data_IF_123398528194
#
_entry.id   IF_123398528194
#
_cell.length_a   1.000
_cell.length_b   1.000
_cell.length_c   1.000
_cell.angle_alpha   90.00
_cell.angle_beta   90.00
_cell.angle_gamma   90.00
#
_symmetry.space_group_name_H-M   'P 1'
#
loop_
_entity.id
_entity.type
_entity.pdbx_description
1 polymer ?
#
# COMPACT_ATOMS: atom_id res chain seq x y z
N UNK A 1 0.43 20.28 -38.93
CA UNK A 1 2.07 19.75 -38.35
C UNK A 1 1.94 19.54 -36.63
N UNK A 2 1.96 21.01 -36.16
CA UNK A 2 2.10 21.18 -34.77
C UNK A 2 1.11 20.29 -34.09
N UNK A 3 -0.29 19.94 -34.46
CA UNK A 3 -0.95 18.79 -33.81
C UNK A 3 -0.88 17.58 -33.80
N UNK A 4 0.08 17.14 -34.79
CA UNK A 4 0.64 15.62 -34.95
C UNK A 4 1.71 15.61 -34.11
N UNK A 5 2.25 16.32 -34.14
CA UNK A 5 3.92 16.59 -32.96
C UNK A 5 3.29 16.39 -31.51
N UNK A 6 2.26 17.76 -31.18
CA UNK A 6 1.89 17.76 -30.11
C UNK A 6 1.17 16.03 -29.56
N UNK A 7 0.25 15.64 -30.88
CA UNK A 7 -0.26 14.12 -30.23
C UNK A 7 0.97 13.00 -29.57
N UNK A 8 2.03 13.09 -30.89
CA UNK A 8 2.99 12.00 -30.50
C UNK A 8 3.94 12.28 -29.25
N UNK A 9 4.01 13.46 -28.76
CA UNK A 9 4.58 14.09 -27.53
C UNK A 9 4.28 13.57 -26.38
N UNK A 10 2.36 14.04 -26.04
CA UNK A 10 1.85 13.55 -25.12
C UNK A 10 1.45 12.01 -24.72
N UNK A 11 2.15 11.43 -25.65
CA UNK A 11 1.94 9.68 -25.71
C UNK A 11 3.04 9.03 -24.58
N UNK A 12 1.88 8.25 -24.02
CA UNK A 12 2.99 7.58 -23.02
C UNK A 12 3.52 6.24 -23.55
N UNK A 13 5.21 5.83 -22.80
CA UNK A 13 5.62 4.76 -23.50
C UNK A 13 4.79 3.78 -23.72
N UNK A 14 4.64 2.95 -24.25
CA UNK A 14 3.17 1.44 -23.92
C UNK A 14 3.74 0.83 -25.26
N UNK A 15 3.08 -0.71 -25.23
CA UNK A 15 3.56 -1.61 -25.70
C UNK A 15 2.83 -1.37 -27.38
N UNK A 16 3.57 -1.58 -28.83
CA UNK A 16 3.06 -1.90 -30.02
C UNK A 16 1.77 -3.12 -29.83
N UNK A 17 1.16 -2.63 -31.18
CA UNK A 17 -0.19 -3.38 -31.76
C UNK A 17 0.23 -4.58 -32.62
N UNK A 18 -0.30 -5.23 -32.89
CA UNK A 18 0.02 -6.21 -34.13
C UNK A 18 1.22 -5.97 -35.29
N UNK A 19 1.33 -4.49 -35.46
CA UNK A 19 2.07 -4.07 -36.64
C UNK A 19 3.52 -3.67 -36.09
N UNK A 20 3.69 -4.25 -34.53
CA UNK A 20 5.41 -3.78 -34.30
C UNK A 20 5.75 -2.50 -34.09
N UNK A 21 4.60 -1.54 -34.01
CA UNK A 21 4.72 -0.40 -34.25
C UNK A 21 5.03 0.57 -32.64
N UNK A 22 6.07 0.57 -32.44
CA UNK A 22 6.35 1.37 -31.13
C UNK A 22 6.25 2.82 -30.93
N UNK A 23 6.01 3.85 -29.54
CA UNK A 23 5.81 4.81 -29.85
C UNK A 23 7.43 6.05 -30.02
N UNK A 24 8.56 5.40 -29.62
CA UNK A 24 9.64 5.43 -29.71
C UNK A 24 10.00 5.67 -30.91
N UNK A 25 9.75 4.80 -32.00
CA UNK A 25 9.47 5.04 -33.61
C UNK A 25 9.16 6.49 -33.62
N UNK A 26 7.97 6.80 -33.42
CA UNK A 26 7.03 7.64 -33.90
C UNK A 26 7.77 9.39 -33.60
N UNK A 27 8.34 9.18 -31.45
CA UNK A 27 9.01 10.65 -31.47
C UNK A 27 10.49 10.87 -31.91
N UNK A 28 11.19 9.69 -33.01
CA UNK A 28 12.42 10.09 -33.82
C UNK A 28 12.36 9.88 -35.11
N UNK A 29 10.99 10.13 -35.55
CA UNK A 29 10.62 10.01 -37.37
C UNK A 29 11.37 11.37 -37.54
N UNK A 30 11.98 11.71 -39.03
CA UNK A 30 12.29 12.80 -39.62
C UNK A 30 11.42 13.42 -40.19
N UNK A 31 10.99 14.54 -40.14
CA UNK A 31 10.17 15.83 -40.54
C UNK A 31 9.64 15.26 -41.70
N UNK A 32 10.22 14.59 -42.76
CA UNK A 32 9.87 14.46 -44.05
C UNK A 32 8.57 13.03 -43.85
N UNK A 33 8.79 11.99 -42.85
CA UNK A 33 7.87 10.92 -42.76
C UNK A 33 6.81 11.76 -41.57
N UNK A 34 7.03 12.51 -40.59
CA UNK A 34 6.27 13.00 -40.23
C UNK A 34 5.08 13.87 -40.90
N UNK A 35 5.59 14.71 -42.18
CA UNK A 35 4.71 14.92 -43.42
C UNK A 35 3.97 13.87 -44.44
N UNK A 36 4.60 12.97 -44.22
CA UNK A 36 3.77 11.66 -45.14
C UNK A 36 2.87 11.21 -43.99
N UNK A 37 2.77 10.90 -42.63
CA UNK A 37 1.99 10.34 -41.68
C UNK A 37 0.74 11.27 -41.81
N UNK A 38 1.38 13.03 -41.39
CA UNK A 38 0.25 13.70 -41.66
C UNK A 38 -0.67 13.67 -43.09
N UNK A 39 -0.27 13.50 -44.12
CA UNK A 39 -1.04 13.03 -45.40
C UNK A 39 -2.05 11.94 -45.17
N UNK A 40 -1.48 10.99 -44.93
CA UNK A 40 -2.39 9.84 -44.92
C UNK A 40 -3.23 10.03 -43.68
N UNK A 41 -3.04 10.72 -42.59
CA UNK A 41 -3.78 11.14 -41.43
C UNK A 41 -5.40 11.84 -42.21
N UNK A 42 -4.47 12.91 -42.79
CA UNK A 42 -5.88 13.70 -43.76
C UNK A 42 -6.57 13.01 -44.46
N UNK A 43 -5.68 11.64 -45.56
CA UNK A 43 -6.85 10.94 -46.15
C UNK A 43 -7.84 10.41 -45.43
N UNK A 44 -7.48 9.95 -44.14
CA UNK A 44 -8.36 9.21 -43.60
C UNK A 44 -9.17 9.66 -43.11
N UNK A 45 -9.29 11.35 -43.02
CA UNK A 45 -10.06 11.97 -42.09
C UNK A 45 -11.11 12.08 -43.36
N UNK A 46 -10.51 12.73 -43.98
CA UNK A 46 -11.76 13.14 -45.78
C UNK A 46 -12.16 11.82 -45.90
N UNK A 47 -11.76 10.79 -46.44
CA UNK A 47 -12.18 9.50 -46.94
C UNK A 47 -13.12 8.77 -46.00
N UNK A 48 -12.83 8.66 -44.40
CA UNK A 48 -13.55 8.00 -43.88
C UNK A 48 -12.83 6.32 -43.39
N UNK A 49 -11.61 5.98 -45.13
CA UNK A 49 -11.06 5.00 -44.89
C UNK A 49 -10.08 4.70 -43.95
N UNK A 50 -10.59 3.58 -43.07
CA UNK A 50 -9.51 3.48 -42.18
C UNK A 50 -8.91 2.21 -42.17
N UNK A 51 -7.44 1.86 -42.63
CA UNK A 51 -6.64 0.73 -42.86
C UNK A 51 -7.08 -0.38 -41.92
N UNK A 52 -7.36 -1.60 -42.64
CA UNK A 52 -7.97 -2.76 -42.02
C UNK A 52 -6.98 -3.42 -40.96
N UNK A 53 -5.59 -2.93 -41.13
CA UNK A 53 -4.65 -3.62 -39.69
C UNK A 53 -4.93 -2.73 -38.91
N UNK A 54 -5.63 -1.65 -38.63
CA UNK A 54 -5.94 -1.16 -37.75
C UNK A 54 -7.26 -1.27 -37.14
N UNK A 55 -7.75 -1.81 -37.90
CA UNK A 55 -9.20 -2.87 -36.83
C UNK A 55 -8.66 -3.74 -36.15
N UNK A 56 -7.60 -4.66 -36.14
CA UNK A 56 -7.18 -5.53 -35.28
C UNK A 56 -6.06 -4.97 -33.94
N UNK A 57 -6.37 -5.76 -33.35
CA UNK A 57 -5.52 -5.62 -31.73
C UNK A 57 -5.22 -7.14 -31.27
N UNK A 58 -4.30 -6.97 -30.33
CA UNK A 58 -3.22 -7.82 -29.67
C UNK A 58 -4.07 -7.90 -28.61
N UNK A 59 -5.08 -9.24 -27.96
CA UNK A 59 -5.42 -8.89 -26.64
C UNK A 59 -4.77 -9.54 -25.81
N UNK A 60 -4.59 -8.90 -24.40
CA UNK A 60 -3.92 -9.15 -23.41
C UNK A 60 -4.62 -9.19 -22.25
N UNK A 61 -4.32 -10.41 -21.39
CA UNK A 61 -5.68 -10.71 -20.17
C UNK A 61 -4.45 -10.81 -18.81
N UNK A 62 -4.78 -9.25 -18.40
CA UNK A 62 -4.18 -8.91 -17.42
C UNK A 62 -5.03 -9.20 -15.90
N UNK A 63 -4.32 -10.02 -15.07
CA UNK A 63 -5.17 -10.73 -13.51
C UNK A 63 -5.57 -9.34 -13.04
N UNK A 64 -6.53 -9.48 -12.75
CA UNK A 64 -7.16 -8.31 -11.08
C UNK A 64 -6.51 -8.80 -10.09
N UNK A 65 -5.87 -7.62 -9.22
CA UNK A 65 -5.07 -8.04 -8.12
C UNK A 65 -6.35 -8.63 -6.83
N UNK A 66 -5.49 -9.81 -6.61
CA UNK A 66 -6.20 -10.61 -4.91
C UNK A 66 -7.30 -11.21 -5.82
N UNK A 67 -7.74 -11.59 -6.88
CA UNK A 67 -8.28 -12.64 -7.36
C UNK A 67 -7.67 -14.29 -8.03
N UNK A 68 -8.37 -14.88 -7.73
CA UNK A 68 -8.24 -16.34 -8.39
C UNK A 68 -7.64 -16.27 -9.50
N UNK A 69 -6.25 -16.15 -10.07
CA UNK A 69 -5.90 -16.86 -11.59
C UNK A 69 -6.14 -18.00 -12.52
N UNK A 70 -7.11 -18.74 -12.29
CA UNK A 70 -7.60 -19.90 -12.42
C UNK A 70 -8.88 -19.62 -13.12
N UNK A 71 -9.97 -18.67 -13.03
CA UNK A 71 -10.95 -18.40 -13.51
C UNK A 71 -10.48 -17.26 -14.58
N UNK A 72 -10.90 -17.41 -15.81
CA UNK A 72 -11.17 -16.64 -16.86
C UNK A 72 -11.83 -14.92 -16.64
N UNK A 73 -12.86 -14.98 -15.66
CA UNK A 73 -13.53 -14.07 -15.46
C UNK A 73 -12.41 -12.55 -14.50
N UNK A 74 -11.42 -13.46 -13.89
CA UNK A 74 -10.99 -12.37 -13.32
C UNK A 74 -9.96 -11.43 -13.62
N UNK A 75 -9.87 -12.05 -15.20
CA UNK A 75 -8.54 -10.99 -15.97
C UNK A 75 -9.81 -9.61 -16.85
N UNK A 76 -8.28 -8.61 -16.59
CA UNK A 76 -8.80 -7.44 -17.63
C UNK A 76 -8.25 -7.66 -19.01
N UNK A 77 -9.33 -7.97 -20.40
CA UNK A 77 -8.73 -7.70 -21.67
C UNK A 77 -8.44 -6.40 -22.34
N UNK A 78 -7.13 -6.56 -22.47
CA UNK A 78 -6.29 -4.89 -22.78
C UNK A 78 -5.71 -5.23 -24.35
N UNK A 79 -6.49 -4.26 -25.16
CA UNK A 79 -6.70 -4.46 -26.50
C UNK A 79 -5.20 -3.48 -26.76
N UNK A 80 -4.52 -4.26 -27.06
CA UNK A 80 -2.79 -3.57 -27.80
C UNK A 80 -3.14 -3.19 -29.77
N UNK A 81 -3.68 -1.76 -29.91
CA UNK A 81 -3.82 -1.28 -31.30
C UNK A 81 -2.69 -0.40 -31.13
N UNK A 82 -2.43 -0.35 -33.14
CA UNK A 82 -1.76 -0.10 -33.80
C UNK A 82 -1.41 1.27 -33.13
N UNK A 83 0.10 1.96 -32.70
CA UNK A 83 0.26 3.05 -32.61
C UNK A 83 0.68 4.33 -33.06
N UNK A 84 0.01 4.03 -34.78
CA UNK A 84 -0.31 4.92 -35.58
C UNK A 84 -1.94 5.52 -34.98
N UNK A 85 -2.49 4.75 -35.15
CA UNK A 85 -3.92 4.50 -35.07
C UNK A 85 -4.51 5.00 -33.56
N UNK A 86 -3.42 5.23 -32.83
CA UNK A 86 -3.92 5.59 -31.34
C UNK A 86 -3.61 7.22 -31.46
N UNK A 87 -2.28 7.41 -32.53
CA UNK A 87 -2.10 8.73 -32.68
C UNK A 87 -3.27 9.20 -33.46
N UNK A 88 -3.33 9.08 -34.18
CA UNK A 88 -4.91 9.65 -34.89
C UNK A 88 -5.62 10.04 -34.00
N UNK A 89 -6.49 8.50 -33.39
CA UNK A 89 -7.39 8.77 -32.14
C UNK A 89 -7.66 10.12 -31.57
N UNK A 90 -6.07 9.84 -30.68
CA UNK A 90 -5.91 11.49 -30.04
C UNK A 90 -5.89 12.80 -30.32
N UNK A 91 -5.41 12.98 -31.88
CA UNK A 91 -5.58 14.50 -32.47
C UNK A 91 -7.45 14.52 -32.66
N UNK A 92 -8.05 13.33 -32.98
CA UNK A 92 -9.42 13.62 -33.29
C UNK A 92 -9.75 13.87 -31.60
N UNK A 93 -9.74 13.05 -30.92
CA UNK A 93 -10.13 13.30 -29.23
C UNK A 93 -9.71 14.95 -28.79
N UNK A 94 -8.19 15.20 -29.16
CA UNK A 94 -8.28 16.75 -28.41
C UNK A 94 -9.23 17.78 -29.10
N UNK A 95 -9.14 17.65 -30.39
CA UNK A 95 -10.70 18.77 -30.99
C UNK A 95 -11.77 18.03 -30.27
N UNK A 96 -12.27 16.97 -31.05
CA UNK A 96 -14.14 16.79 -29.75
C UNK A 96 -13.77 17.32 -28.65
N UNK A 97 -12.99 16.98 -27.31
CA UNK A 97 -12.64 17.40 -25.99
C UNK A 97 -12.71 19.28 -26.14
N UNK A 98 -12.18 20.01 -27.02
CA UNK A 98 -12.03 21.45 -27.52
C UNK A 98 -13.24 21.63 -27.82
N UNK A 99 -14.36 21.23 -28.84
CA UNK A 99 -15.51 21.48 -28.88
C UNK A 99 -16.41 21.13 -27.97
N UNK A 100 -16.49 20.38 -26.90
CA UNK A 100 -17.20 19.72 -25.90
C UNK A 100 -16.89 20.52 -24.89
N UNK A 101 -15.59 21.21 -24.36
CA UNK A 101 -15.46 22.06 -23.24
C UNK A 101 -15.74 23.36 -23.55
N UNK A 102 -15.40 24.09 -24.60
CA UNK A 102 -15.61 25.39 -25.20
C UNK A 102 -17.28 25.91 -25.29
N UNK A 103 -17.74 25.01 -25.73
CA UNK A 103 -19.38 24.96 -25.14
C UNK A 103 -20.06 24.49 -24.44
N UNK A 104 -19.38 24.31 -22.94
CA UNK A 104 -19.80 23.76 -21.85
C UNK A 104 -21.26 22.65 -22.73
N UNK A 105 -20.57 21.53 -22.93
CA UNK A 105 -21.96 20.55 -23.26
C UNK A 105 -21.75 19.57 -22.32
N UNK A 106 -20.54 19.49 -21.48
CA UNK A 106 -20.48 18.46 -21.05
C UNK A 106 -21.30 18.54 -19.08
N UNK A 107 -21.47 17.93 -18.56
CA UNK A 107 -21.91 17.73 -17.32
C UNK A 107 -20.94 18.44 -16.51
N UNK A 108 -21.20 19.44 -15.55
CA UNK A 108 -20.92 20.00 -14.61
C UNK A 108 -20.10 18.87 -13.20
N UNK A 109 -21.04 18.48 -13.62
CA UNK A 109 -20.32 16.82 -12.25
C UNK A 109 -19.99 15.55 -13.00
N UNK A 110 -19.76 15.68 -14.07
CA UNK A 110 -18.80 14.52 -14.82
C UNK A 110 -17.35 15.02 -14.46
N UNK A 111 -16.49 14.50 -13.85
CA UNK A 111 -15.26 14.29 -13.55
C UNK A 111 -14.01 13.20 -14.08
N UNK A 112 -15.07 12.22 -14.76
CA UNK A 112 -14.07 10.83 -15.13
C UNK A 112 -13.53 11.64 -16.70
N UNK A 113 -11.95 11.44 -16.78
CA UNK A 113 -11.49 11.36 -18.50
C UNK A 113 -11.56 12.77 -18.79
N UNK A 114 -11.93 14.42 -17.61
CA UNK A 114 -11.58 15.64 -18.05
C UNK A 114 -10.61 16.16 -17.44
N UNK A 115 -9.96 17.19 -18.55
CA UNK A 115 -8.93 17.64 -17.80
C UNK A 115 -8.73 18.40 -16.79
N UNK A 116 -7.75 18.17 -15.81
CA UNK A 116 -8.14 19.31 -14.91
C UNK A 116 -9.05 18.75 -13.57
N UNK A 117 -9.37 17.35 -13.89
CA UNK A 117 -10.21 16.48 -12.75
C UNK A 117 -9.98 15.26 -12.77
N UNK A 118 -10.65 15.05 -11.34
CA UNK A 118 -9.89 13.82 -10.78
C UNK A 118 -11.08 13.08 -10.08
N UNK A 119 -10.59 11.78 -9.31
CA UNK A 119 -12.28 10.90 -8.74
C UNK A 119 -12.30 11.86 -7.37
N UNK A 120 -10.77 12.30 -6.91
CA UNK A 120 -11.20 13.12 -5.60
C UNK A 120 -12.09 14.37 -5.72
N UNK A 121 -12.60 14.89 -6.74
CA UNK A 121 -13.92 16.33 -7.07
C UNK A 121 -14.66 15.66 -6.76
N UNK A 122 -15.31 14.20 -7.23
CA UNK A 122 -16.22 13.11 -7.01
C UNK A 122 -16.65 13.91 -5.04
N UNK A 123 -15.92 13.07 -4.86
CA UNK A 123 -15.56 12.98 -3.23
C UNK A 123 -16.10 14.30 -2.34
N UNK A 124 -15.31 15.78 -3.09
CA UNK A 124 -15.04 16.37 -2.49
C UNK A 124 -16.21 16.97 -2.48
N UNK A 125 -17.21 17.17 -3.75
CA UNK A 125 -18.61 17.40 -3.90
C UNK A 125 -19.48 16.05 -3.22
N UNK A 126 -19.01 15.43 -2.91
CA UNK A 126 -20.15 14.45 -1.81
C UNK A 126 -20.36 14.70 -1.10
N UNK A 127 -18.81 15.52 -0.26
CA UNK A 127 -18.57 16.07 1.55
C UNK A 127 -19.18 17.39 1.37
N UNK A 128 -19.39 17.91 0.32
CA UNK A 128 -19.69 19.41 0.46
C UNK A 128 -21.19 19.48 0.47
N UNK A 129 -21.74 18.67 -0.27
CA UNK A 129 -23.24 18.21 -0.86
C UNK A 129 -24.01 17.86 1.10
N UNK A 130 -23.40 17.03 1.44
CA UNK A 130 -23.60 16.18 2.66
C UNK A 130 -23.07 17.03 3.81
N UNK A 131 -23.94 18.01 4.23
CA UNK A 131 -23.90 18.27 5.73
C UNK A 131 -23.83 17.35 7.09
N UNK A 132 -23.10 16.91 7.20
CA UNK A 132 -23.60 16.23 8.43
C UNK A 132 -23.04 17.14 9.69
N UNK A 133 -24.13 17.58 10.22
CA UNK A 133 -24.23 18.51 11.16
C UNK A 133 -24.35 18.04 12.51
N UNK A 134 -23.63 18.08 13.61
CA UNK A 134 -23.57 17.08 15.00
C UNK A 134 -25.33 17.77 15.51
N UNK A 135 -26.02 17.18 15.78
CA UNK A 135 -27.11 17.76 16.55
C UNK A 135 -26.60 17.54 17.91
N UNK A 136 -26.21 18.54 19.07
CA UNK A 136 -26.81 18.19 20.37
C UNK A 136 -27.49 17.66 20.93
N UNK A 137 -26.54 16.29 21.97
CA UNK A 137 -27.34 15.24 22.50
C UNK A 137 -28.33 16.07 23.57
N UNK A 138 -28.35 17.07 24.02
CA UNK A 138 -28.66 17.40 25.31
C UNK A 138 -29.43 18.58 25.37
N UNK A 139 -30.37 18.69 26.00
CA UNK A 139 -32.06 19.40 26.47
C UNK A 139 -32.41 20.61 25.51
N UNK A 140 -33.93 20.26 25.47
CA UNK A 140 -34.26 21.10 24.60
C UNK A 140 -35.67 20.44 23.85
N UNK A 141 -34.88 19.18 23.20
CA UNK A 141 -35.58 19.02 22.02
C UNK A 141 -36.74 17.57 22.67
N UNK A 142 -37.67 17.73 22.67
CA UNK A 142 -38.91 16.90 22.75
C UNK A 142 -38.57 15.42 22.70
N UNK A 143 -38.65 14.93 21.47
CA UNK A 143 -38.14 14.24 21.12
C UNK A 143 -37.02 13.12 21.82
N UNK A 144 -36.05 13.65 21.66
CA UNK A 144 -34.94 13.15 22.32
C UNK A 144 -34.91 13.29 24.24
N UNK A 145 -35.64 14.33 25.06
CA UNK A 145 -36.23 13.46 26.25
C UNK A 145 -37.18 12.88 26.81
N UNK A 146 -37.92 12.94 25.17
CA UNK A 146 -39.24 11.37 25.68
C UNK A 146 -38.51 10.15 25.31
N UNK A 147 -37.55 10.06 24.63
CA UNK A 147 -36.79 8.69 24.52
C UNK A 147 -35.50 8.67 25.94
N UNK A 148 -35.46 9.45 26.75
CA UNK A 148 -34.71 9.63 27.36
C UNK A 148 -34.93 9.16 28.68
N UNK A 149 -36.18 9.92 28.87
CA UNK A 149 -37.12 9.53 29.48
C UNK A 149 -37.84 7.84 29.97
N UNK A 150 -38.07 7.93 28.62
CA UNK A 150 -38.42 5.91 28.59
C UNK A 150 -37.04 5.20 28.43
N UNK A 151 -35.94 5.20 28.51
CA UNK A 151 -35.30 4.60 28.71
C UNK A 151 -34.83 4.35 29.68
N UNK A 152 -34.70 5.74 31.03
CA UNK A 152 -34.45 5.75 32.40
C UNK A 152 -35.83 4.63 32.95
N UNK A 153 -37.10 5.37 32.17
CA UNK A 153 -37.82 4.10 33.14
C UNK A 153 -37.88 2.81 32.69
N UNK A 154 -37.43 1.82 31.88
CA UNK A 154 -37.04 0.78 31.35
C UNK A 154 -36.15 0.14 32.39
N UNK A 155 -35.39 1.10 33.29
CA UNK A 155 -34.11 0.83 34.04
C UNK A 155 -34.74 0.08 34.84
N UNK A 156 -36.01 0.29 35.47
CA UNK A 156 -36.87 -0.33 36.91
C UNK A 156 -37.88 -1.62 36.46
N UNK A 157 -37.94 -2.25 35.10
CA UNK A 157 -38.34 -2.60 34.50
C UNK A 157 -37.52 -4.34 34.74
N UNK A 158 -38.50 -5.28 35.34
CA UNK A 158 -37.20 -6.43 35.78
C UNK A 158 -37.55 -7.04 34.30
N UNK A 159 -35.97 -7.43 34.58
CA UNK A 159 -35.31 -7.87 32.95
C UNK A 159 -36.65 -8.61 32.15
N UNK A 160 -36.69 -8.56 30.94
CA UNK A 160 -37.29 -9.30 30.16
C UNK A 160 -37.03 -10.58 29.48
N UNK A 161 -36.89 -11.55 30.29
CA UNK A 161 -36.48 -12.85 29.73
C UNK A 161 -36.65 -13.41 28.10
N UNK A 162 -35.65 -13.43 27.47
CA UNK A 162 -35.92 -13.49 26.12
C UNK A 162 -34.88 -12.19 25.30
N UNK A 163 -33.83 -11.57 25.99
CA UNK A 163 -33.93 -10.52 24.85
C UNK A 163 -32.11 -11.11 24.65
N UNK A 164 -31.79 -11.50 22.89
CA UNK A 164 -30.72 -11.40 22.68
C UNK A 164 -29.49 -10.38 22.66
N UNK A 165 -28.40 -10.96 23.39
CA UNK A 165 -27.63 -9.90 23.68
C UNK A 165 -27.40 -9.16 22.18
N UNK A 166 -26.69 -7.94 22.06
CA UNK A 166 -26.61 -6.94 20.65
C UNK A 166 -25.27 -7.80 20.13
N UNK A 167 -24.99 -7.97 19.46
CA UNK A 167 -23.68 -8.56 18.71
C UNK A 167 -22.53 -7.95 18.77
N UNK A 168 -23.17 -6.26 18.88
CA UNK A 168 -21.84 -5.37 19.83
C UNK A 168 -21.68 -5.21 21.36
N UNK A 169 -22.16 -6.20 22.02
CA UNK A 169 -21.99 -6.36 23.24
C UNK A 169 -21.56 -7.24 23.44
N UNK A 170 -21.51 -8.04 22.73
CA UNK A 170 -20.38 -9.76 22.74
C UNK A 170 -19.61 -9.67 22.04
N UNK A 171 -18.82 -8.67 21.30
CA UNK A 171 -17.81 -8.88 20.18
C UNK A 171 -16.81 -7.98 21.22
N UNK A 172 -16.27 -7.68 22.21
CA UNK A 172 -15.13 -7.49 23.42
C UNK A 172 -15.12 -8.49 24.12
N UNK A 173 -16.91 -8.97 24.37
CA UNK A 173 -16.33 -10.51 24.78
C UNK A 173 -15.80 -11.15 25.13
N UNK A 174 -15.72 -11.45 23.19
CA UNK A 174 -15.51 -12.52 22.24
C UNK A 174 -14.03 -12.14 22.00
N UNK A 175 -13.61 -11.50 21.42
CA UNK A 175 -12.55 -11.02 21.28
C UNK A 175 -11.35 -10.81 22.87
N UNK A 176 -11.91 -10.51 23.55
CA UNK A 176 -11.08 -10.36 24.91
C UNK A 176 -10.44 -12.12 25.53
N UNK A 177 -11.89 -12.57 25.02
CA UNK A 177 -11.50 -14.43 25.06
C UNK A 177 -10.88 -15.54 24.21
N UNK A 178 -11.02 -14.63 23.21
CA UNK A 178 -9.77 -15.04 22.07
C UNK A 178 -8.71 -14.93 22.44
N UNK A 179 -7.97 -13.75 22.73
CA UNK A 179 -6.59 -12.86 22.53
C UNK A 179 -6.24 -13.62 24.40
N UNK A 180 -7.02 -13.83 25.27
CA UNK A 180 -6.85 -14.71 26.46
C UNK A 180 -6.42 -16.33 25.95
N UNK A 181 -7.12 -16.82 24.89
CA UNK A 181 -6.71 -18.43 24.62
C UNK A 181 -5.30 -17.99 23.92
N UNK A 182 -5.22 -17.55 22.98
CA UNK A 182 -4.06 -17.31 22.03
C UNK A 182 -2.84 -16.66 23.33
N UNK A 183 -3.05 -15.56 24.15
CA UNK A 183 -1.80 -15.42 25.11
C UNK A 183 -1.79 -16.72 25.84
N UNK A 184 -2.58 -18.03 26.13
CA UNK A 184 -2.13 -19.08 27.05
C UNK A 184 -1.55 -20.30 25.81
N UNK A 185 -1.54 -19.82 24.57
CA UNK A 185 -1.27 -20.90 23.90
C UNK A 185 0.73 -20.45 23.24
N UNK A 186 0.35 -19.15 23.21
CA UNK A 186 1.74 -18.38 23.21
C UNK A 186 2.94 -18.71 24.20
N UNK A 187 2.18 -18.79 25.69
CA UNK A 187 2.78 -18.84 26.77
C UNK A 187 3.46 -20.03 27.13
N UNK A 188 2.53 -20.82 26.77
CA UNK A 188 2.75 -22.09 26.36
C UNK A 188 3.97 -22.88 25.38
N UNK A 189 4.34 -22.30 24.79
CA UNK A 189 5.19 -22.46 23.72
C UNK A 189 6.72 -22.18 24.41
N UNK A 190 7.20 -23.54 24.85
CA UNK A 190 8.69 -23.05 25.86
C UNK A 190 10.19 -23.13 24.75
N UNK A 191 9.99 -22.90 23.49
CA UNK A 191 10.70 -22.91 22.66
C UNK A 191 11.05 -21.50 21.46
N UNK A 192 9.94 -20.75 21.82
CA UNK A 192 9.73 -19.23 21.33
C UNK A 192 10.83 -18.25 21.40
N UNK A 193 11.63 -18.23 20.78
CA UNK A 193 12.87 -16.84 21.06
C UNK A 193 11.98 -15.81 20.65
N UNK A 194 10.78 -15.72 20.12
CA UNK A 194 10.06 -14.11 19.88
C UNK A 194 9.44 -13.91 20.91
N UNK A 195 8.75 -14.80 22.10
CA UNK A 195 7.92 -14.96 23.00
C UNK A 195 8.76 -13.39 24.25
N UNK A 196 10.22 -13.93 23.87
CA UNK A 196 11.51 -12.94 24.80
C UNK A 196 11.00 -11.58 24.28
N UNK A 197 10.62 -11.16 23.09
CA UNK A 197 11.30 -10.14 22.48
C UNK A 197 9.41 -9.47 22.60
N UNK A 198 8.44 -10.34 22.27
CA UNK A 198 6.79 -9.87 22.49
C UNK A 198 6.22 -11.35 23.62
N UNK A 199 6.02 -10.71 24.69
CA UNK A 199 5.44 -11.84 25.74
C UNK A 199 4.23 -11.49 25.63
N UNK A 200 3.36 -10.00 25.23
CA UNK A 200 2.10 -9.93 25.14
C UNK A 200 1.78 -9.84 23.88
N UNK A 201 0.46 -10.80 23.56
CA UNK A 201 0.22 -10.55 22.37
C UNK A 201 -0.58 -9.19 22.06
N UNK A 202 -0.72 -8.61 20.99
CA UNK A 202 -1.64 -7.49 20.91
C UNK A 202 -1.04 -6.25 21.51
N UNK A 203 0.08 -5.94 21.66
CA UNK A 203 0.86 -4.45 21.98
C UNK A 203 1.74 -4.26 20.94
N UNK A 204 1.82 -3.14 20.33
CA UNK A 204 2.18 -2.34 19.32
C UNK A 204 3.88 -2.26 19.34
N UNK A 205 4.68 -3.10 18.75
CA UNK A 205 5.92 -2.93 18.85
C UNK A 205 6.38 -2.26 17.69
N UNK A 206 5.30 -2.10 16.64
CA UNK A 206 6.09 -1.01 15.36
C UNK A 206 5.58 0.62 15.81
N UNK A 207 6.34 0.98 16.78
CA UNK A 207 6.73 2.62 17.17
C UNK A 207 7.09 2.56 16.09
N UNK A 208 6.55 3.07 14.89
CA UNK A 208 7.13 4.26 13.71
C UNK A 208 7.76 5.25 14.05
N UNK A 209 9.39 5.31 13.81
CA UNK A 209 9.62 6.47 14.14
C UNK A 209 9.12 7.23 12.85
N UNK A 210 8.76 8.65 12.81
CA UNK A 210 8.55 9.34 11.61
C UNK A 210 9.44 9.67 10.97
N UNK A 211 9.37 9.01 9.56
CA UNK A 211 10.37 9.17 8.52
C UNK A 211 11.31 7.71 8.70
N UNK A 212 10.86 6.53 9.33
CA UNK A 212 11.67 5.43 9.03
C UNK A 212 11.66 4.64 7.78
N UNK A 213 12.58 4.81 6.69
CA UNK A 213 13.03 3.89 5.27
C UNK A 213 12.56 2.65 5.85
N UNK A 214 12.20 1.99 4.25
CA UNK A 214 12.08 0.43 4.45
C UNK A 214 13.56 -0.65 4.93
N UNK A 215 14.53 0.00 4.43
CA UNK A 215 16.01 -0.24 5.14
C UNK A 215 15.97 -0.78 6.43
N UNK A 216 15.68 0.33 7.55
CA UNK A 216 15.48 0.40 8.67
C UNK A 216 14.39 -1.00 9.43
N UNK A 217 13.45 -1.16 8.51
CA UNK A 217 12.23 -1.95 9.06
C UNK A 217 12.69 -3.38 8.96
N UNK A 218 13.17 -3.62 7.83
CA UNK A 218 13.62 -4.62 7.43
C UNK A 218 14.67 -4.95 8.63
N UNK A 219 15.46 -4.54 8.83
CA UNK A 219 16.37 -4.43 9.97
C UNK A 219 15.78 -5.09 11.10
N UNK A 220 15.30 -4.29 11.56
CA UNK A 220 14.31 -4.34 12.72
C UNK A 220 13.80 -5.39 13.03
N UNK A 221 12.94 -5.92 12.04
CA UNK A 221 12.10 -7.20 12.04
C UNK A 221 12.98 -8.62 11.81
N UNK A 222 14.12 -8.47 11.09
CA UNK A 222 15.42 -9.16 10.90
C UNK A 222 15.74 -9.43 12.82
N UNK A 223 15.94 -8.56 13.17
CA UNK A 223 16.18 -8.14 15.23
C UNK A 223 15.37 -8.99 15.55
N UNK A 224 14.20 -8.88 15.86
CA UNK A 224 13.05 -9.67 16.45
C UNK A 224 12.98 -10.86 16.58
N UNK A 225 12.95 -11.24 15.16
CA UNK A 225 13.43 -13.29 14.87
C UNK A 225 14.53 -13.59 15.22
N UNK A 226 15.11 -12.93 15.96
CA UNK A 226 16.60 -13.17 16.03
C UNK A 226 17.56 -13.55 15.06
N UNK A 227 17.94 -12.80 13.82
CA UNK A 227 18.39 -12.62 13.03
C UNK A 227 19.47 -11.75 12.63
N UNK A 228 20.76 -12.16 12.45
CA UNK A 228 21.79 -10.90 12.03
C UNK A 228 22.45 -11.68 10.99
N UNK A 229 23.34 -10.94 10.53
CA UNK A 229 24.61 -11.62 9.80
C UNK A 229 25.33 -12.06 10.29
N UNK A 230 26.13 -12.29 11.49
CA UNK A 230 27.09 -12.99 12.56
C UNK A 230 26.01 -14.44 13.32
N UNK A 231 24.35 -14.39 13.19
CA UNK A 231 23.99 -15.29 13.65
C UNK A 231 23.25 -15.80 12.90
N UNK A 232 23.13 -15.44 11.36
CA UNK A 232 22.57 -16.73 10.59
C UNK A 232 23.32 -17.04 9.16
N UNK A 233 24.46 -16.10 8.92
CA UNK A 233 25.67 -16.05 7.48
C UNK A 233 26.33 -17.57 7.45
N UNK A 234 26.66 -18.51 8.88
CA UNK A 234 27.18 -19.78 8.60
C UNK A 234 26.28 -20.48 8.05
N UNK A 235 25.09 -20.46 8.27
CA UNK A 235 23.83 -21.60 7.46
C UNK A 235 24.09 -21.74 6.00
N UNK A 236 24.32 -20.19 5.72
CA UNK A 236 24.27 -19.78 3.84
C UNK A 236 25.96 -20.28 3.62
N UNK A 237 27.05 -20.12 4.46
CA UNK A 237 28.27 -20.77 4.11
C UNK A 237 28.62 -21.99 4.13
N UNK A 238 27.94 -22.89 5.23
CA UNK A 238 28.28 -24.24 5.66
C UNK A 238 29.30 -24.27 6.78
N UNK A 239 29.32 -23.14 7.17
CA UNK A 239 30.68 -22.59 8.06
C UNK A 239 29.54 -23.63 9.49
N UNK A 240 31.06 -23.37 10.88
CA UNK A 240 30.71 -23.36 11.88
C UNK A 240 29.89 -22.59 12.14
N UNK A 241 29.13 -22.43 13.36
CA UNK A 241 28.07 -21.61 14.48
C UNK A 241 29.41 -20.25 14.80
N UNK A 242 29.11 -18.98 14.30
CA UNK A 242 30.04 -18.03 14.85
C UNK A 242 29.78 -18.27 16.45
N UNK A 243 31.18 -17.96 17.63
CA UNK A 243 31.41 -18.36 18.67
C UNK A 243 31.78 -16.93 19.02
N UNK A 244 31.63 -16.84 20.71
CA UNK A 244 32.19 -15.44 21.38
C UNK A 244 33.11 -16.07 22.31
N UNK A 245 34.38 -16.07 22.22
CA UNK A 245 35.35 -16.52 23.09
C UNK A 245 35.05 -15.64 24.29
N UNK A 246 35.12 -14.27 24.52
CA UNK A 246 34.83 -14.03 25.82
C UNK A 246 34.07 -14.34 26.76
N UNK A 247 32.83 -14.79 25.97
CA UNK A 247 31.81 -14.73 26.84
C UNK A 247 31.23 -16.44 27.14
N UNK A 248 32.18 -17.24 26.41
CA UNK A 248 31.75 -18.93 26.17
C UNK A 248 30.90 -19.37 26.05
N UNK A 249 29.98 -18.24 24.68
CA UNK A 249 29.00 -18.54 24.20
C UNK A 249 28.64 -18.44 22.48
N UNK A 250 27.39 -18.88 22.47
CA UNK A 250 27.63 -18.92 20.81
C UNK A 250 26.50 -17.43 20.32
N UNK A 251 27.09 -17.01 19.42
CA UNK A 251 26.04 -15.87 18.73
C UNK A 251 25.33 -15.82 18.58
N UNK A 252 24.04 -14.88 19.51
CA UNK A 252 22.57 -15.14 19.39
C UNK A 252 22.48 -13.11 19.57
N UNK A 253 20.80 -13.06 18.63
CA UNK A 253 20.90 -11.48 19.14
C UNK A 253 20.55 -10.97 20.51
N UNK A 254 20.23 -11.91 20.96
CA UNK A 254 19.92 -11.52 22.70
C UNK A 254 21.42 -11.29 23.19
N UNK A 255 22.51 -12.20 22.94
CA UNK A 255 23.91 -12.16 23.55
C UNK A 255 24.34 -10.46 22.61
N UNK A 256 24.70 -11.18 21.19
CA UNK A 256 25.13 -9.37 21.14
C UNK A 256 23.93 -7.97 21.53
N UNK A 257 23.06 -8.28 21.84
CA UNK A 257 22.27 -7.00 22.12
C UNK A 257 22.09 -6.66 23.77
N UNK A 258 22.45 -8.07 24.45
CA UNK A 258 22.14 -7.48 25.88
C UNK A 258 23.85 -8.10 26.53
N UNK A 259 23.55 -9.44 26.38
CA UNK A 259 24.85 -9.86 27.23
C UNK A 259 26.37 -9.75 27.15
N UNK A 260 26.45 -9.85 25.87
CA UNK A 260 28.01 -9.93 25.71
C UNK A 260 28.69 -8.99 26.36
N UNK A 261 29.94 -9.24 26.79
CA UNK A 261 30.86 -8.36 27.47
C UNK A 261 31.51 -7.60 26.86
N UNK A 262 32.25 -7.91 25.32
CA UNK A 262 33.22 -7.42 24.58
C UNK A 262 32.30 -6.15 24.22
N UNK A 263 31.14 -6.37 24.21
CA UNK A 263 30.19 -5.33 23.28
C UNK A 263 29.37 -4.17 24.04
N UNK A 264 29.96 -4.22 26.02
CA UNK A 264 29.30 -3.70 26.55
C UNK A 264 29.53 -2.58 27.09
N UNK A 265 30.84 -1.44 27.00
CA UNK A 265 31.20 -0.21 26.10
C UNK A 265 30.47 0.78 25.00
N UNK A 266 30.77 -0.43 24.42
CA UNK A 266 29.77 0.31 23.02
C UNK A 266 28.28 0.20 22.95
N UNK A 267 27.68 -0.88 23.91
CA UNK A 267 26.58 -0.78 24.22
C UNK A 267 25.78 0.60 24.51
N UNK A 268 26.89 0.52 26.01
CA UNK A 268 26.25 1.77 26.93
C UNK A 268 26.12 3.16 26.00
N UNK A 269 27.23 3.53 25.07
CA UNK A 269 27.11 4.72 24.23
C UNK A 269 25.01 4.87 23.47
N UNK A 270 24.71 3.36 23.42
CA UNK A 270 23.24 3.70 22.86
C UNK A 270 22.18 3.48 23.16
N UNK A 271 22.27 2.62 24.40
CA UNK A 271 21.05 1.90 25.22
C UNK A 271 21.39 1.24 26.63
N UNK A 272 20.95 1.35 27.39
CA UNK A 272 20.97 1.03 28.54
C UNK A 272 20.01 -0.05 29.07
N UNK A 273 19.26 -1.19 28.53
CA UNK A 273 18.31 -2.18 29.00
C UNK A 273 19.12 -3.32 29.20
N UNK A 274 18.23 -4.72 30.06
CA UNK A 274 18.34 -5.66 30.68
C UNK A 274 17.88 -6.51 29.74
N UNK A 275 16.88 -6.84 28.90
CA UNK A 275 16.33 -7.66 28.21
C UNK A 275 15.81 -7.22 26.61
N UNK A 276 15.27 -7.71 25.47
CA UNK A 276 14.56 -7.92 24.70
C UNK A 276 13.29 -7.00 24.77
N UNK A 277 12.95 -7.63 25.49
CA UNK A 277 11.48 -6.80 25.55
C UNK A 277 11.61 -4.99 25.72
N UNK A 278 12.30 -4.51 26.60
CA UNK A 278 12.24 -3.04 26.66
C UNK A 278 13.14 -2.70 25.92
N UNK A 279 13.96 -3.51 25.24
CA UNK A 279 14.86 -2.75 24.35
C UNK A 279 14.14 -2.40 22.77
N UNK A 280 13.09 -3.46 22.22
CA UNK A 280 12.53 -3.20 20.79
C UNK A 280 11.22 -2.44 21.48
N UNK A 281 10.92 -2.27 22.90
CA UNK A 281 9.57 -1.31 22.73
C UNK A 281 10.04 -0.10 23.56
N UNK A 282 11.38 0.19 24.12
CA UNK A 282 11.75 2.02 24.96
C UNK A 282 12.43 2.31 24.36
N UNK A 283 13.58 1.76 23.28
CA UNK A 283 14.80 2.56 22.58
C UNK A 283 14.18 2.29 21.10
N UNK A 284 14.77 3.76 20.87
CA UNK A 284 14.37 4.01 19.45
C UNK A 284 14.98 2.89 18.51
N UNK A 285 14.58 2.66 17.34
CA UNK A 285 15.19 1.70 16.75
C UNK A 285 16.57 2.39 15.50
N UNK A 286 16.41 3.99 15.63
CA UNK A 286 18.01 4.03 15.02
C UNK A 286 19.23 4.70 16.06
N UNK A 287 18.91 4.17 17.20
CA UNK A 287 19.99 4.00 18.36
C UNK A 287 20.29 2.24 18.27
N UNK A 288 19.38 1.43 18.11
CA UNK A 288 20.13 -0.08 17.89
C UNK A 288 20.55 -0.21 16.44
N UNK A 289 20.13 0.34 15.70
CA UNK A 289 20.95 0.30 14.49
C UNK A 289 22.24 1.01 14.16
N UNK A 290 22.44 2.00 15.30
CA UNK A 290 23.60 3.12 15.44
C UNK A 290 24.79 1.59 15.82
N UNK A 291 24.29 1.41 17.02
CA UNK A 291 25.25 0.51 17.76
C UNK A 291 25.72 -0.93 16.84
N UNK A 292 24.73 -1.28 16.19
CA UNK A 292 24.93 -2.04 15.08
C UNK A 292 26.22 -2.00 14.19
N UNK A 293 26.09 -0.58 13.38
CA UNK A 293 26.96 -0.12 12.62
C UNK A 293 28.50 -0.12 13.51
N UNK A 294 28.36 0.68 14.66
CA UNK A 294 29.79 0.81 15.52
C UNK A 294 30.38 -0.75 15.21
N UNK A 295 29.38 -1.62 15.86
CA UNK A 295 29.75 -3.12 15.62
C UNK A 295 30.22 -3.58 14.62
N UNK A 296 30.45 -3.07 13.34
CA UNK A 296 30.31 -3.55 11.72
C UNK A 296 29.40 -4.76 11.62
N UNK A 297 28.44 -4.93 12.00
CA UNK A 297 27.65 -5.43 11.51
C UNK A 297 26.19 -5.63 10.72
N UNK A 298 25.83 -4.42 10.48
CA UNK A 298 24.74 -3.55 9.94
C UNK A 298 24.55 -3.46 8.76
N UNK A 299 26.03 -3.56 8.08
CA UNK A 299 26.01 -3.65 6.37
C UNK A 299 25.13 -4.92 6.02
N UNK A 300 25.45 -6.32 6.66
CA UNK A 300 25.15 -7.05 6.35
C UNK A 300 23.60 -7.65 6.78
N UNK A 301 23.03 -6.91 7.34
CA UNK A 301 21.27 -7.24 8.31
C UNK A 301 20.38 -7.43 7.08
#
# INVERSE_FOLDING_TARGET
MSELKNSVVKSNESAAGPDGVYYYFLRHLPESCLHTLLKLFNNIWTTGDIPPSWREASVVPIPKPGKDPSDPSNYRPIALTSCLCKTLERMVNDRLVHVLESRNLLSNVQCGFRKDQSTLDHLVRLETFISFVWIPAHVGIQGNENVDKLAKAALNRTSTSGKLICYSDLKPKINTYIKSVWQRDWDAEGANKLHEVLPNLGEDLHRRGEGAGRKLETAMCRLRVGHTWLTQSYLLKNEDQPFCYACDSLYTVRHILIECLDFQDTKRKYFSVTDLYRLFREVNPSRIVGYLKDLGVYGNI
#
